data_IF_347915387729
#
_entry.id   IF_347915387729
#
_cell.length_a   1.000
_cell.length_b   1.000
_cell.length_c   1.000
_cell.angle_alpha   90.00
_cell.angle_beta   90.00
_cell.angle_gamma   90.00
#
_symmetry.space_group_name_H-M   'P 1'
#
loop_
_entity.id
_entity.type
_entity.pdbx_description
1 polymer ?
#
# COMPACT_ATOMS: atom_id res chain seq x y z
N UNK A 1 3.11 7.74 10.45
CA UNK A 1 2.98 7.28 9.38
C UNK A 1 3.53 6.11 8.53
N UNK A 2 2.64 5.02 8.49
CA UNK A 2 3.07 3.77 8.27
C UNK A 2 2.93 3.71 6.91
N UNK A 3 3.06 2.92 5.87
CA UNK A 3 3.42 2.15 4.81
C UNK A 3 2.47 1.04 4.79
N UNK A 4 1.57 1.18 3.72
CA UNK A 4 1.10 0.03 3.48
C UNK A 4 1.35 -1.01 2.36
N UNK A 5 1.34 -2.44 2.88
CA UNK A 5 1.09 -3.67 2.11
C UNK A 5 0.37 -4.77 2.14
N UNK A 6 -0.32 -5.16 0.98
CA UNK A 6 -1.11 -5.55 0.58
C UNK A 6 -2.75 -5.18 1.43
N UNK A 7 -2.68 -5.20 2.47
CA UNK A 7 -3.80 -4.89 3.75
C UNK A 7 -3.35 -4.65 5.13
N UNK A 8 -1.64 -4.43 5.27
CA UNK A 8 -1.05 -4.38 6.28
C UNK A 8 -0.78 -3.09 6.12
N UNK A 9 -0.84 -2.22 7.79
CA UNK A 9 -0.10 -1.15 7.77
C UNK A 9 1.35 -1.56 8.60
N UNK A 10 2.14 -0.70 7.95
CA UNK A 10 3.79 -1.06 8.67
C UNK A 10 4.44 0.20 9.30
N UNK A 11 4.76 0.28 10.29
CA UNK A 11 5.14 1.48 11.18
C UNK A 11 6.43 1.80 10.67
N UNK A 12 7.32 1.37 9.88
CA UNK A 12 8.67 2.21 9.52
C UNK A 12 8.67 1.16 8.06
N UNK A 13 9.79 2.20 7.02
CA UNK A 13 10.32 1.73 5.55
C UNK A 13 10.62 0.25 5.43
N UNK A 14 11.56 0.01 6.44
CA UNK A 14 11.55 -1.35 7.19
C UNK A 14 11.26 -2.36 7.17
N UNK A 15 10.44 -2.18 7.69
CA UNK A 15 9.15 -3.34 8.13
C UNK A 15 8.69 -3.22 6.95
N UNK A 16 8.27 -2.40 5.80
CA UNK A 16 7.30 -2.63 4.73
C UNK A 16 8.20 -3.07 3.70
N UNK A 17 9.84 -3.03 3.79
CA UNK A 17 10.42 -3.97 2.90
C UNK A 17 10.66 -5.38 3.25
N UNK A 18 10.55 -5.42 4.57
CA UNK A 18 10.64 -6.79 5.24
C UNK A 18 9.41 -8.00 4.72
N UNK A 19 8.14 -7.04 5.24
CA UNK A 19 6.95 -7.52 4.22
C UNK A 19 7.20 -7.46 2.84
N UNK A 20 7.54 -6.84 1.98
CA UNK A 20 7.94 -6.85 0.67
C UNK A 20 8.74 -7.90 0.34
N UNK A 21 9.77 -8.44 1.16
CA UNK A 21 10.66 -9.44 0.57
C UNK A 21 10.54 -10.55 0.47
N UNK A 22 9.45 -10.66 2.11
CA UNK A 22 8.90 -11.92 2.19
C UNK A 22 7.93 -12.24 1.22
N UNK A 23 7.10 -11.47 0.30
CA UNK A 23 6.31 -12.08 -0.79
C UNK A 23 7.20 -12.14 -1.85
N UNK A 24 8.46 -11.77 -2.12
CA UNK A 24 9.26 -11.55 -3.18
C UNK A 24 9.46 -12.85 -4.09
N UNK A 25 9.29 -13.65 -3.28
CA UNK A 25 9.45 -15.35 -3.91
C UNK A 25 8.35 -15.24 -5.60
N UNK A 26 8.52 -14.64 -6.59
CA UNK A 26 8.24 -15.09 -7.94
C UNK A 26 9.01 -15.93 -8.76
N UNK A 27 8.49 -17.17 -8.81
CA UNK A 27 8.38 -18.00 -9.92
C UNK A 27 8.28 -17.53 -11.14
N UNK A 28 8.89 -16.85 -12.04
CA UNK A 28 8.78 -16.31 -13.00
C UNK A 28 8.18 -17.44 -14.35
N UNK A 29 7.07 -17.59 -14.23
CA UNK A 29 6.06 -18.12 -15.44
C UNK A 29 6.51 -18.93 -16.35
N UNK A 30 5.71 -19.65 -16.32
CA UNK A 30 5.13 -20.63 -17.57
C UNK A 30 6.19 -21.72 -18.46
N UNK A 31 6.86 -22.27 -17.84
CA UNK A 31 7.51 -23.40 -17.92
C UNK A 31 8.88 -24.19 -17.64
N UNK A 32 8.83 -24.92 -16.77
CA UNK A 32 10.11 -25.36 -16.28
C UNK A 32 11.19 -24.48 -16.25
N UNK A 33 11.04 -23.03 -16.12
CA UNK A 33 12.65 -22.30 -16.18
C UNK A 33 12.73 -22.16 -14.72
N UNK A 34 14.33 -22.70 -14.02
CA UNK A 34 14.71 -22.89 -13.34
C UNK A 34 15.10 -22.15 -12.21
N UNK A 35 14.78 -20.63 -12.50
CA UNK A 35 14.84 -19.60 -11.82
C UNK A 35 13.86 -18.73 -10.92
N UNK A 36 14.51 -19.54 -9.20
CA UNK A 36 13.86 -18.43 -8.25
C UNK A 36 14.23 -17.15 -8.41
N UNK A 37 13.46 -16.36 -7.45
CA UNK A 37 14.14 -14.77 -7.07
C UNK A 37 13.93 -14.37 -5.52
N UNK A 38 14.97 -14.18 -4.97
CA UNK A 38 14.93 -14.41 -4.00
C UNK A 38 15.32 -12.55 -3.47
N UNK A 39 14.62 -12.24 -2.09
CA UNK A 39 14.68 -10.63 -1.88
C UNK A 39 15.33 -10.71 -0.41
N UNK A 40 15.79 -9.80 -0.50
CA UNK A 40 16.40 -8.78 0.98
C UNK A 40 16.36 -7.99 1.23
N UNK A 41 15.57 -7.00 2.60
CA UNK A 41 15.59 -5.33 2.59
C UNK A 41 16.76 -5.78 3.31
N UNK A 42 17.51 -4.42 2.68
CA UNK A 42 18.67 -3.76 2.86
C UNK A 42 17.99 -2.28 4.00
N UNK A 43 18.36 -2.50 5.17
CA UNK A 43 18.34 -0.80 6.28
C UNK A 43 19.05 0.54 5.63
N UNK A 44 19.42 0.79 3.82
CA UNK A 44 19.61 1.59 3.46
C UNK A 44 18.07 2.28 2.83
N UNK A 45 17.49 1.56 2.75
CA UNK A 45 16.07 1.93 2.05
C UNK A 45 15.77 1.13 0.76
N UNK A 46 16.16 -0.02 0.58
CA UNK A 46 16.01 -0.37 -0.63
C UNK A 46 15.91 -2.27 -0.67
N UNK A 47 15.52 -3.14 -1.58
CA UNK A 47 15.57 -4.49 -1.44
C UNK A 47 16.46 -5.04 -2.58
N UNK A 48 17.40 -5.73 -1.90
CA UNK A 48 18.25 -6.73 -2.51
C UNK A 48 17.64 -7.71 -3.77
N UNK A 49 17.56 -7.85 -4.68
CA UNK A 49 16.72 -9.05 -5.14
C UNK A 49 17.63 -9.75 -6.11
N UNK A 50 17.80 -11.35 -5.82
CA UNK A 50 18.86 -11.91 -6.48
C UNK A 50 17.96 -13.20 -7.32
N UNK A 51 18.46 -13.66 -8.70
CA UNK A 51 18.12 -14.62 -8.77
C UNK A 51 18.60 -15.33 -8.53
N UNK A 52 18.27 -16.91 -8.85
CA UNK A 52 18.80 -18.32 -8.31
C UNK A 52 18.10 -19.82 -9.23
N UNK A 53 19.45 -20.12 -9.79
CA UNK A 53 19.13 -20.95 -10.58
C UNK A 53 18.95 -22.52 -9.85
N UNK A 54 17.47 -23.04 -9.92
CA UNK A 54 17.51 -23.96 -8.88
C UNK A 54 18.27 -25.25 -9.54
N UNK A 55 18.11 -25.51 -10.41
CA UNK A 55 19.15 -26.88 -11.06
C UNK A 55 20.20 -26.54 -10.92
N UNK A 56 21.08 -25.90 -10.77
CA UNK A 56 22.62 -25.80 -10.61
C UNK A 56 22.84 -25.05 -8.69
N UNK A 57 22.24 -24.53 -8.79
CA UNK A 57 22.28 -23.55 -7.20
C UNK A 57 22.63 -22.01 -7.53
N UNK A 58 23.45 -21.85 -8.83
CA UNK A 58 24.43 -20.58 -9.18
C UNK A 58 23.46 -19.41 -8.94
N UNK A 59 23.40 -18.49 -7.99
CA UNK A 59 23.13 -17.06 -7.94
C UNK A 59 23.57 -16.52 -9.34
N UNK A 60 22.70 -15.74 -9.48
CA UNK A 60 22.73 -14.18 -10.51
C UNK A 60 23.04 -13.28 -9.76
N UNK A 61 24.06 -12.02 -10.33
CA UNK A 61 23.72 -10.59 -9.91
C UNK A 61 22.82 -10.17 -9.36
N UNK A 62 23.08 -9.71 -8.13
CA UNK A 62 22.06 -8.80 -7.54
C UNK A 62 21.96 -7.68 -7.41
N UNK A 63 20.58 -7.18 -7.66
CA UNK A 63 20.19 -5.71 -8.15
C UNK A 63 19.56 -5.35 -7.22
N UNK A 64 19.33 -3.91 -6.91
CA UNK A 64 18.70 -2.25 -6.03
C UNK A 64 17.48 -3.12 -6.43
N UNK A 65 16.46 -2.99 -5.64
CA UNK A 65 15.01 -2.38 -6.20
C UNK A 65 14.27 -2.05 -4.83
N UNK A 66 13.76 -0.46 -5.36
CA UNK A 66 12.85 0.36 -4.39
C UNK A 66 11.60 0.33 -4.30
N UNK A 67 10.55 -0.89 -4.13
CA UNK A 67 9.31 -0.46 -4.11
C UNK A 67 8.49 0.62 -3.76
N UNK A 68 7.61 0.94 -4.42
CA UNK A 68 6.87 2.49 -4.22
C UNK A 68 6.16 2.06 -2.74
N UNK A 69 6.65 3.02 -1.76
CA UNK A 69 6.05 3.10 -0.25
C UNK A 69 4.42 3.56 -0.70
N UNK A 70 3.56 2.94 -0.15
CA UNK A 70 2.21 3.74 -0.17
C UNK A 70 1.87 3.72 1.45
N UNK A 71 1.48 5.02 1.50
CA UNK A 71 1.07 5.97 2.39
C UNK A 71 -0.10 4.81 2.99
N UNK A 72 -0.15 4.11 4.78
CA UNK A 72 -1.26 3.44 5.28
C UNK A 72 -2.08 5.35 6.18
N UNK A 73 -2.81 5.97 5.07
CA UNK A 73 -3.66 6.80 6.15
C UNK A 73 -4.77 6.47 5.78
N UNK A 74 -5.51 6.07 6.53
CA UNK A 74 -6.89 6.41 6.54
C UNK A 74 -6.85 7.51 6.51
N UNK A 75 -7.52 8.32 5.56
CA UNK A 75 -7.33 10.05 5.31
C UNK A 75 -8.88 9.98 6.24
N UNK A 76 -8.43 10.21 7.24
CA UNK A 76 -9.53 11.11 8.48
C UNK A 76 -10.32 12.47 7.97
N UNK A 77 -9.17 12.75 7.32
CA UNK A 77 -9.82 14.42 6.68
C UNK A 77 -10.85 14.00 5.90
N UNK A 78 -10.72 13.31 5.11
CA UNK A 78 -11.24 13.25 3.70
C UNK A 78 -13.06 13.03 4.16
N UNK A 79 -12.96 11.39 5.60
CA UNK A 79 -14.36 10.93 6.38
C UNK A 79 -14.52 12.21 6.76
N UNK A 80 -14.10 12.99 7.44
CA UNK A 80 -14.89 14.03 8.34
C UNK A 80 -15.10 14.96 7.71
N UNK A 81 -14.25 15.41 6.46
CA UNK A 81 -14.42 16.46 5.46
C UNK A 81 -16.24 16.30 4.97
N UNK A 82 -16.77 14.81 4.57
CA UNK A 82 -17.24 13.94 3.34
C UNK A 82 -18.66 13.92 4.63
N UNK A 83 -18.43 13.73 5.86
CA UNK A 83 -19.33 14.06 6.84
C UNK A 83 -19.91 15.34 7.43
N UNK A 84 -18.79 16.30 7.40
CA UNK A 84 -19.14 17.90 7.46
C UNK A 84 -20.58 18.57 6.45
N UNK A 85 -19.97 18.16 5.17
CA UNK A 85 -20.73 18.44 4.01
C UNK A 85 -22.37 17.53 3.75
N UNK A 86 -22.23 16.14 4.37
CA UNK A 86 -23.52 15.97 4.57
C UNK A 86 -24.29 16.40 5.97
N UNK A 87 -23.96 16.59 6.71
CA UNK A 87 -24.42 17.76 7.67
C UNK A 87 -25.22 19.07 7.57
N UNK A 88 -24.30 19.65 6.52
CA UNK A 88 -24.46 20.85 6.02
C UNK A 88 -25.96 20.98 4.82
N UNK A 89 -25.73 19.90 4.05
CA UNK A 89 -26.58 19.39 2.98
C UNK A 89 -27.93 19.35 3.66
N UNK A 90 -27.81 18.66 4.69
CA UNK A 90 -29.28 17.73 5.50
C UNK A 90 -29.47 19.00 6.68
N UNK A 91 -29.20 20.05 7.15
CA UNK A 91 -29.52 21.64 8.11
C UNK A 91 -29.71 22.55 6.77
N UNK A 92 -29.38 22.54 5.36
CA UNK A 92 -30.01 23.34 4.41
C UNK A 92 -31.23 22.98 4.17
N UNK A 93 -31.74 21.55 3.73
CA UNK A 93 -32.88 21.07 3.49
C UNK A 93 -33.66 21.68 4.75
N UNK A 94 -33.77 20.81 6.33
CA UNK A 94 -34.34 21.72 6.79
C UNK A 94 -35.01 22.64 7.12
N UNK A 95 -33.75 23.93 7.18
CA UNK A 95 -34.00 25.31 7.12
C UNK A 95 -34.76 25.69 5.43
N UNK A 96 -34.60 25.41 4.74
CA UNK A 96 -35.94 25.75 3.37
C UNK A 96 -37.19 25.18 4.13
N UNK A 97 -37.50 24.11 4.24
CA UNK A 97 -38.59 23.66 4.59
C UNK A 97 -39.39 24.02 6.00
N UNK A 98 -38.46 24.83 6.56
CA UNK A 98 -39.04 25.70 7.95
C UNK A 98 -39.42 27.02 7.68
N UNK A 99 -38.50 27.67 6.55
CA UNK A 99 -39.23 28.78 5.81
C UNK A 99 -40.28 28.94 4.79
N UNK A 100 -40.64 27.51 4.09
CA UNK A 100 -41.44 27.38 3.53
C UNK A 100 -43.16 27.40 4.26
N UNK A 101 -42.66 26.59 5.67
CA UNK A 101 -44.00 26.69 6.53
C UNK A 101 -43.81 27.82 7.09
N UNK A 102 -42.87 29.01 7.32
CA UNK A 102 -43.18 30.03 8.07
C UNK A 102 -44.09 31.09 7.20
N UNK A 103 -43.59 30.95 6.11
CA UNK A 103 -44.43 32.19 4.89
C UNK A 103 -45.46 31.54 3.93
N UNK A 104 -46.25 30.15 4.18
CA UNK A 104 -47.33 29.48 4.26
C UNK A 104 -48.50 30.34 5.50
#
# INVERSE_FOLDING_TARGET
MGYKFHSICHDTLYDFHVAFAQECFKLSGGGLTTTMINCTADPGGYVIMQSYNVTNGTSGTPWNFTPQAVTCDPSLLNQTALMWELALILIAGFTIRAIIKAFQ
#
